data_IF_259562897654
#
_entry.id   IF_259562897654
#
_cell.length_a   1.000
_cell.length_b   1.000
_cell.length_c   1.000
_cell.angle_alpha   90.00
_cell.angle_beta   90.00
_cell.angle_gamma   90.00
#
_symmetry.space_group_name_H-M   'P 1'
#
loop_
_entity.id
_entity.type
_entity.pdbx_description
1 polymer ?
#
# COMPACT_ATOMS: atom_id res chain seq x y z
N UNK A 1 43.01 -33.44 -5.39
CA UNK A 1 43.00 -31.98 -4.70
C UNK A 1 42.43 -30.76 -5.38
N UNK A 2 42.77 -30.40 -6.61
CA UNK A 2 42.87 -29.50 -7.27
C UNK A 2 41.10 -29.49 -7.80
N UNK A 3 40.60 -30.80 -8.39
CA UNK A 3 39.41 -30.35 -9.02
C UNK A 3 38.11 -30.08 -7.77
N UNK A 4 38.50 -30.46 -6.27
CA UNK A 4 37.64 -30.32 -4.86
C UNK A 4 38.43 -29.00 -5.10
N UNK A 5 39.20 -27.77 -4.84
CA UNK A 5 39.70 -26.57 -4.82
C UNK A 5 38.83 -25.85 -6.15
N UNK A 6 38.83 -26.18 -7.04
CA UNK A 6 37.93 -25.96 -8.17
C UNK A 6 36.51 -25.90 -7.78
N UNK A 7 35.87 -27.07 -7.60
CA UNK A 7 34.82 -26.99 -7.42
C UNK A 7 34.11 -26.24 -6.30
N UNK A 8 34.97 -26.07 -5.36
CA UNK A 8 34.48 -25.37 -3.76
C UNK A 8 34.46 -23.96 -4.34
N UNK A 9 35.68 -23.21 -4.87
CA UNK A 9 35.31 -21.81 -5.86
C UNK A 9 34.50 -21.35 -6.76
N UNK A 10 33.88 -22.57 -6.94
CA UNK A 10 32.61 -22.23 -8.43
C UNK A 10 30.99 -22.22 -7.09
N UNK A 11 30.98 -23.01 -5.92
CA UNK A 11 30.00 -23.17 -5.18
C UNK A 11 30.01 -21.29 -4.50
N UNK A 12 28.61 -20.75 -4.53
CA UNK A 12 27.79 -19.87 -3.94
C UNK A 12 28.75 -19.62 -2.37
N UNK A 13 28.69 -20.61 -1.97
CA UNK A 13 29.19 -20.66 -0.42
C UNK A 13 30.96 -19.76 -0.79
N UNK A 14 31.70 -19.59 -1.18
CA UNK A 14 33.10 -19.33 -1.46
C UNK A 14 33.05 -17.93 -2.40
N UNK A 15 31.74 -17.56 -2.85
CA UNK A 15 31.68 -16.17 -3.73
C UNK A 15 31.21 -15.56 -2.21
N UNK A 16 29.95 -16.24 -1.19
CA UNK A 16 29.25 -15.29 -0.28
C UNK A 16 30.14 -13.81 0.14
N UNK A 17 29.52 -13.12 0.06
CA UNK A 17 30.24 -11.66 0.67
C UNK A 17 29.30 -11.44 2.02
N UNK A 18 30.04 -10.31 2.84
CA UNK A 18 29.44 -10.13 3.96
C UNK A 18 28.14 -9.34 3.90
N UNK A 19 27.97 -8.48 2.88
CA UNK A 19 27.20 -7.38 2.86
C UNK A 19 25.77 -8.60 2.49
N UNK A 20 25.52 -9.64 1.55
CA UNK A 20 25.07 -10.64 0.90
C UNK A 20 24.80 -11.33 2.11
N UNK A 21 25.32 -11.84 2.91
CA UNK A 21 25.27 -12.41 4.27
C UNK A 21 24.27 -11.13 5.18
N UNK A 22 24.50 -10.24 5.80
CA UNK A 22 23.36 -9.32 6.31
C UNK A 22 22.17 -9.29 5.49
N UNK A 23 22.34 -9.29 4.14
CA UNK A 23 20.63 -9.36 3.39
C UNK A 23 19.76 -10.09 3.35
N UNK A 24 20.83 -11.79 3.19
CA UNK A 24 20.25 -13.05 3.63
C UNK A 24 19.30 -13.31 5.08
N UNK A 25 20.11 -12.35 6.02
CA UNK A 25 19.61 -12.55 7.64
C UNK A 25 18.00 -11.35 7.09
N UNK A 26 18.58 -10.28 6.78
CA UNK A 26 17.46 -9.51 6.81
C UNK A 26 15.93 -10.01 6.00
N UNK A 27 15.98 -11.25 4.71
CA UNK A 27 15.14 -11.70 4.30
C UNK A 27 14.64 -12.68 4.91
N UNK A 28 15.63 -13.58 5.94
CA UNK A 28 14.94 -14.60 6.57
C UNK A 28 14.19 -13.81 8.01
N UNK A 29 14.52 -12.48 8.48
CA UNK A 29 13.88 -11.99 9.43
C UNK A 29 12.43 -11.24 8.63
N UNK A 30 12.24 -11.16 7.64
CA UNK A 30 11.05 -10.93 6.87
C UNK A 30 10.40 -12.05 6.75
N UNK A 31 10.93 -12.90 6.28
CA UNK A 31 10.29 -14.15 5.74
C UNK A 31 9.24 -14.68 7.44
N UNK A 32 10.01 -15.00 8.59
CA UNK A 32 9.95 -15.10 10.18
C UNK A 32 8.43 -14.44 10.29
N UNK A 33 8.48 -12.83 10.02
CA UNK A 33 7.57 -11.97 10.11
C UNK A 33 6.23 -12.31 9.44
N UNK A 34 5.96 -12.90 8.41
CA UNK A 34 5.13 -13.00 7.64
C UNK A 34 4.66 -13.86 7.81
N UNK A 35 5.63 -15.09 8.27
CA UNK A 35 5.13 -16.44 8.41
C UNK A 35 4.53 -16.68 9.65
N UNK A 36 4.99 -16.48 10.82
CA UNK A 36 4.82 -16.44 12.41
C UNK A 36 4.14 -15.24 12.84
N UNK A 37 4.10 -13.83 12.37
CA UNK A 37 3.36 -13.42 13.10
C UNK A 37 2.21 -12.71 12.14
N UNK A 38 1.93 -12.93 10.64
CA UNK A 38 1.21 -13.38 9.61
C UNK A 38 0.70 -11.49 9.36
N UNK A 39 2.16 -10.86 9.21
CA UNK A 39 2.43 -9.66 8.73
C UNK A 39 2.18 -9.53 6.92
N UNK A 40 1.10 -9.08 6.39
CA UNK A 40 0.65 -8.93 5.29
C UNK A 40 1.53 -9.70 4.19
N UNK A 41 1.35 -10.92 4.64
CA UNK A 41 2.22 -12.56 4.12
C UNK A 41 1.61 -12.74 3.08
N UNK A 42 0.50 -12.48 2.32
CA UNK A 42 0.52 -12.00 0.49
C UNK A 42 1.43 -11.71 -0.30
N UNK A 43 2.22 -10.64 0.52
CA UNK A 43 3.13 -9.81 -0.34
C UNK A 43 4.64 -9.87 0.36
N UNK A 44 4.44 -9.84 1.53
CA UNK A 44 5.94 -9.65 2.13
C UNK A 44 6.67 -10.97 2.42
N UNK A 45 6.12 -12.17 2.37
CA UNK A 45 6.57 -13.40 2.36
C UNK A 45 7.20 -13.66 0.64
N UNK A 46 6.64 -13.54 -0.70
CA UNK A 46 6.89 -12.98 -1.70
C UNK A 46 8.13 -12.13 -1.80
N UNK A 47 8.09 -11.08 -1.65
CA UNK A 47 8.76 -10.12 -1.41
C UNK A 47 10.30 -10.13 -0.63
N UNK A 48 10.02 -10.81 0.68
CA UNK A 48 11.12 -11.54 0.95
C UNK A 48 11.92 -12.68 0.76
N UNK A 49 11.01 -13.68 -0.30
CA UNK A 49 11.76 -14.53 -0.84
C UNK A 49 12.54 -14.53 -2.59
N UNK A 50 12.05 -13.24 -2.95
CA UNK A 50 12.59 -12.25 -3.69
C UNK A 50 14.22 -11.80 -3.28
N UNK A 51 14.09 -11.18 -2.32
CA UNK A 51 14.93 -10.35 -1.65
C UNK A 51 16.19 -11.44 -1.32
N UNK A 52 15.80 -12.79 -0.87
CA UNK A 52 16.65 -14.04 -0.77
C UNK A 52 17.14 -14.09 -2.17
N UNK A 53 16.58 -14.58 -2.75
CA UNK A 53 17.46 -15.24 -4.44
C UNK A 53 18.21 -14.28 -4.57
N UNK A 54 17.82 -13.08 -4.82
CA UNK A 54 18.92 -12.20 -5.58
C UNK A 54 20.03 -11.78 -4.13
N UNK A 55 20.08 -11.85 -3.17
CA UNK A 55 21.22 -11.80 -2.49
C UNK A 55 21.97 -13.00 -2.09
N UNK A 56 20.75 -14.41 -2.57
CA UNK A 56 22.61 -15.40 -2.55
C UNK A 56 23.20 -15.73 -4.18
N UNK A 57 25.01 -16.24 -4.05
CA UNK A 57 25.95 -15.85 -4.71
C UNK A 57 25.45 -17.02 -5.78
N UNK A 58 25.68 -15.88 -6.89
CA UNK A 58 25.27 -16.94 -8.28
C UNK A 58 26.11 -16.90 -9.17
N UNK A 59 26.22 -17.21 -10.24
CA UNK A 59 27.32 -17.54 -11.55
C UNK A 59 27.46 -16.06 -12.13
N UNK A 60 28.48 -15.28 -12.03
CA UNK A 60 28.89 -14.49 -12.66
C UNK A 60 28.37 -14.04 -14.31
N UNK A 61 27.18 -12.90 -14.13
CA UNK A 61 26.38 -12.62 -15.69
C UNK A 61 25.67 -13.70 -16.41
N UNK A 62 24.92 -14.50 -15.24
CA UNK A 62 23.98 -15.68 -15.07
C UNK A 62 22.87 -15.49 -13.73
N UNK A 63 23.11 -14.56 -13.12
CA UNK A 63 22.27 -13.79 -11.92
C UNK A 63 20.47 -13.83 -12.74
N UNK A 64 19.76 -14.40 -11.23
CA UNK A 64 17.88 -14.44 -11.96
C UNK A 64 17.79 -13.01 -12.07
N UNK A 65 18.14 -11.83 -12.59
CA UNK A 65 18.37 -10.54 -12.33
C UNK A 65 19.23 -9.43 -13.87
N UNK A 66 19.58 -10.80 -13.99
CA UNK A 66 20.73 -10.17 -15.42
C UNK A 66 19.79 -10.55 -16.74
N UNK A 67 19.97 -9.86 -17.97
CA UNK A 67 19.72 -10.36 -19.16
C UNK A 67 19.72 -12.10 -19.35
N UNK A 68 18.09 -12.77 -19.58
CA UNK A 68 18.30 -13.90 -19.82
C UNK A 68 17.64 -14.86 -18.70
N UNK A 69 18.03 -13.88 -16.79
CA UNK A 69 17.05 -14.85 -16.00
C UNK A 69 15.54 -14.63 -16.04
N UNK A 70 15.49 -15.68 -14.63
CA UNK A 70 13.42 -15.88 -14.88
C UNK A 70 13.13 -13.83 -14.29
N UNK A 71 13.78 -13.82 -13.15
CA UNK A 71 13.41 -12.78 -12.50
C UNK A 71 13.63 -11.75 -13.58
N UNK A 72 14.43 -11.18 -14.43
CA UNK A 72 14.41 -10.30 -15.16
C UNK A 72 13.59 -9.63 -16.21
N UNK A 73 12.57 -10.94 -16.94
CA UNK A 73 12.00 -11.09 -17.26
C UNK A 73 10.28 -10.43 -16.81
N UNK A 74 10.49 -11.54 -15.72
CA UNK A 74 9.40 -10.96 -15.13
C UNK A 74 9.02 -9.47 -14.67
N UNK A 75 10.62 -8.88 -13.90
CA UNK A 75 10.79 -7.77 -13.45
C UNK A 75 10.02 -6.56 -14.95
N UNK A 76 10.21 -7.01 -16.28
CA UNK A 76 9.93 -5.82 -17.15
C UNK A 76 8.30 -5.66 -17.25
N UNK A 77 7.20 -6.47 -16.45
CA UNK A 77 6.44 -5.88 -16.03
C UNK A 77 6.11 -5.21 -14.92
N UNK A 78 6.74 -5.25 -13.91
CA UNK A 78 6.89 -3.94 -13.24
C UNK A 78 7.86 -2.73 -14.10
N UNK A 79 8.67 -2.42 -14.57
CA UNK A 79 8.99 -1.61 -15.30
C UNK A 79 8.17 -0.78 -16.14
N UNK A 80 7.37 -1.11 -16.71
CA UNK A 80 6.31 -0.60 -17.69
C UNK A 80 5.53 -0.50 -16.88
N UNK A 81 5.29 -0.89 -15.70
CA UNK A 81 4.29 -0.97 -14.61
C UNK A 81 2.51 -1.12 -14.97
N UNK A 82 3.07 -2.35 -15.36
CA UNK A 82 1.62 -3.23 -16.02
C UNK A 82 1.13 -4.10 -14.58
N UNK A 83 1.99 -4.54 -13.39
CA UNK A 83 1.39 -5.28 -12.36
C UNK A 83 0.11 -4.18 -11.26
N UNK A 84 0.98 -3.06 -11.22
CA UNK A 84 -0.21 -2.13 -9.96
C UNK A 84 -1.29 -1.90 -10.12
N UNK A 85 -1.63 -1.45 -11.74
CA UNK A 85 -2.81 -1.34 -12.27
C UNK A 85 -4.02 -2.80 -11.72
N UNK A 86 -3.21 -3.54 -12.13
CA UNK A 86 -3.93 -5.03 -12.43
C UNK A 86 -4.26 -5.98 -11.14
N UNK A 87 -3.21 -4.79 -10.11
CA UNK A 87 -3.68 -4.87 -8.89
C UNK A 87 -4.94 -4.13 -8.38
N UNK A 88 -4.94 -3.24 -8.68
CA UNK A 88 -6.00 -2.19 -8.56
C UNK A 88 -7.41 -2.70 -9.36
N UNK A 89 -7.40 -3.30 -10.30
CA UNK A 89 -8.60 -4.04 -10.81
C UNK A 89 -9.30 -5.57 -10.09
N UNK A 90 -8.09 -6.12 -9.27
CA UNK A 90 -8.55 -6.63 -8.29
C UNK A 90 -9.39 -6.16 -6.83
N UNK A 91 -8.53 -5.14 -6.61
CA UNK A 91 -8.66 -4.28 -5.84
C UNK A 91 -10.48 -3.79 -5.84
N UNK A 92 -10.65 -3.47 -6.95
CA UNK A 92 -11.70 -2.69 -7.20
C UNK A 92 -12.76 -3.64 -6.86
N UNK A 93 -12.15 -5.01 -7.91
CA UNK A 93 -13.78 -6.37 -7.83
C UNK A 93 -13.80 -6.77 -6.15
N UNK A 94 -12.96 -6.30 -5.59
CA UNK A 94 -12.97 -6.77 -3.83
C UNK A 94 -13.52 -6.25 -2.91
N UNK A 95 -13.93 -4.93 -3.84
CA UNK A 95 -13.96 -3.40 -2.42
C UNK A 95 -15.65 -3.09 -2.70
N UNK A 96 -16.24 -2.63 -1.63
CA UNK A 96 -18.03 -2.42 -1.58
C UNK A 96 -17.47 -1.04 -1.32
N UNK A 97 -17.49 -0.18 -2.67
CA UNK A 97 -18.23 1.31 -2.31
C UNK A 97 -19.61 1.99 -1.99
N UNK A 98 -20.35 1.41 -1.89
CA UNK A 98 -21.66 1.37 -0.87
C UNK A 98 -20.99 2.62 0.21
N UNK A 99 -20.63 1.95 1.84
CA UNK A 99 -20.52 3.20 2.54
C UNK A 99 -20.08 4.38 1.90
N UNK A 100 -19.32 4.90 0.76
CA UNK A 100 -18.31 5.55 0.22
C UNK A 100 -19.69 6.57 -0.62
N UNK A 101 -20.64 5.73 -1.26
CA UNK A 101 -21.94 6.52 -2.18
C UNK A 101 -22.82 6.79 -1.03
N UNK A 102 -23.36 5.50 0.12
CA UNK A 102 -24.01 6.35 0.75
C UNK A 102 -23.57 7.55 1.87
N UNK A 103 -22.29 8.02 1.96
CA UNK A 103 -21.82 8.97 2.79
C UNK A 103 -20.25 9.59 2.16
N UNK A 104 -20.74 10.30 1.03
CA UNK A 104 -19.72 10.69 -0.04
C UNK A 104 -19.02 11.79 0.94
N UNK A 105 -19.32 12.50 1.81
CA UNK A 105 -18.53 13.35 3.37
C UNK A 105 -16.92 12.56 3.44
N UNK A 106 -17.52 11.12 3.30
CA UNK A 106 -16.31 10.36 3.94
C UNK A 106 -14.81 10.53 2.56
N UNK A 107 -15.23 11.43 1.89
CA UNK A 107 -13.67 11.49 0.82
C UNK A 107 -12.98 12.33 1.17
N UNK A 108 -13.32 13.41 2.42
CA UNK A 108 -13.09 14.30 3.06
C UNK A 108 -12.23 13.37 3.76
N UNK A 109 -12.38 12.48 4.58
CA UNK A 109 -11.70 12.03 5.68
C UNK A 109 -10.64 11.61 5.07
N UNK A 110 -10.69 10.15 3.68
CA UNK A 110 -9.83 10.06 2.99
C UNK A 110 -8.63 11.24 2.27
N UNK A 111 -8.71 12.00 1.77
CA UNK A 111 -8.20 12.96 1.22
C UNK A 111 -7.32 13.65 2.73
N UNK A 112 -8.22 13.70 4.01
CA UNK A 112 -7.18 14.28 5.35
C UNK A 112 -6.19 13.39 5.66
N UNK A 113 -6.21 12.13 5.60
CA UNK A 113 -5.30 11.10 5.76
C UNK A 113 -3.86 11.07 4.80
N UNK A 114 -4.27 11.31 3.66
CA UNK A 114 -2.94 11.79 2.72
C UNK A 114 -2.12 13.02 2.89
N UNK A 115 -2.22 13.83 4.12
CA UNK A 115 -1.09 14.39 4.90
C UNK A 115 0.28 13.77 5.36
N UNK A 116 -0.24 12.90 5.68
CA UNK A 116 0.92 11.36 5.65
C UNK A 116 1.99 11.79 4.51
N UNK A 117 1.40 11.66 2.71
CA UNK A 117 2.45 11.50 1.90
C UNK A 117 3.00 12.90 1.97
N UNK A 118 2.31 14.04 1.91
CA UNK A 118 3.12 15.41 1.96
C UNK A 118 4.13 15.63 3.52
N UNK A 119 3.50 15.56 4.24
CA UNK A 119 4.92 15.01 5.67
C UNK A 119 5.99 14.49 4.93
N UNK A 120 5.67 13.19 4.45
CA UNK A 120 7.00 12.34 4.21
C UNK A 120 7.68 13.10 2.91
N UNK A 121 6.94 13.34 2.24
CA UNK A 121 7.23 14.52 0.83
C UNK A 121 8.25 15.35 1.52
N UNK A 122 8.09 16.34 2.46
CA UNK A 122 8.34 17.33 2.81
C UNK A 122 9.88 17.23 3.62
N UNK A 123 9.62 16.11 4.55
CA UNK A 123 10.57 15.41 4.95
C UNK A 123 11.77 15.11 4.42
N UNK A 124 11.58 14.56 3.28
CA UNK A 124 12.33 13.81 2.16
C UNK A 124 13.97 14.85 1.53
N UNK A 125 12.37 15.85 1.35
CA UNK A 125 13.41 17.24 0.68
C UNK A 125 14.49 17.96 1.93
N UNK A 126 13.83 18.18 3.20
CA UNK A 126 14.28 18.58 4.36
C UNK A 126 15.83 17.62 4.61
N UNK A 127 15.41 16.31 4.17
CA UNK A 127 16.80 15.53 4.72
C UNK A 127 17.80 15.27 2.98
N UNK A 128 17.38 16.19 2.45
CA UNK A 128 18.34 16.40 1.26
C UNK A 128 18.26 15.41 -0.02
N UNK A 129 16.95 15.03 0.33
CA UNK A 129 16.86 13.96 -1.30
C UNK A 129 15.85 14.58 -2.35
N UNK A 130 16.09 14.31 -3.44
CA UNK A 130 16.05 14.76 -4.95
C UNK A 130 14.28 14.69 -4.64
N UNK A 131 13.30 15.84 -5.53
CA UNK A 131 11.99 15.70 -5.74
C UNK A 131 11.39 14.40 -5.96
N UNK A 132 12.08 13.79 -6.70
CA UNK A 132 11.40 12.77 -7.86
C UNK A 132 11.47 11.54 -6.43
N UNK A 133 12.82 11.77 -5.65
CA UNK A 133 13.20 10.73 -4.57
C UNK A 133 12.01 10.80 -3.68
N UNK A 134 11.61 12.32 -3.43
CA UNK A 134 10.86 12.62 -1.97
C UNK A 134 9.42 12.34 -2.11
N UNK A 135 9.26 12.35 -3.50
CA UNK A 135 7.70 11.80 -3.99
C UNK A 135 7.48 10.36 -4.15
N UNK A 136 8.56 9.86 -3.98
CA UNK A 136 8.57 7.98 -4.09
C UNK A 136 8.66 7.86 -2.97
N UNK A 137 9.48 8.35 -1.83
CA UNK A 137 8.84 8.17 -0.32
C UNK A 137 7.44 8.69 -0.11
N UNK A 138 7.51 10.01 -0.09
CA UNK A 138 6.39 10.54 -0.29
C UNK A 138 5.00 9.48 -0.43
N UNK A 139 5.10 9.05 -1.16
CA UNK A 139 3.59 8.34 -1.28
C UNK A 139 3.45 7.13 -0.42
N UNK A 140 4.59 6.60 0.36
CA UNK A 140 4.25 5.70 1.48
C UNK A 140 3.27 6.06 2.68
N UNK A 141 3.30 7.61 2.51
CA UNK A 141 2.23 7.67 3.72
C UNK A 141 0.69 7.64 3.37
N UNK A 142 0.79 7.11 1.89
CA UNK A 142 -0.72 6.68 1.70
C UNK A 142 -1.40 5.51 2.15
N UNK A 143 -0.75 4.37 2.58
CA UNK A 143 -0.76 3.22 2.86
C UNK A 143 -1.07 2.19 1.52
N UNK A 144 -0.39 2.53 0.44
CA UNK A 144 -1.30 2.04 -0.52
C UNK A 144 0.12 0.99 -1.52
N UNK A 145 0.20 0.06 -1.05
CA UNK A 145 1.62 -0.53 -1.65
C UNK A 145 1.71 -0.13 -3.43
N UNK A 146 0.63 -0.63 -4.13
CA UNK A 146 0.68 -0.75 -5.44
C UNK A 146 0.89 0.47 -5.78
N UNK A 147 0.27 1.69 -5.76
CA UNK A 147 0.40 2.84 -5.83
C UNK A 147 1.66 3.26 -5.43
N UNK A 148 2.82 3.09 -4.41
CA UNK A 148 3.78 3.05 -3.84
C UNK A 148 5.12 2.80 -4.80
N UNK A 149 4.80 1.32 -5.50
CA UNK A 149 5.17 0.85 -6.18
C UNK A 149 5.33 1.40 -7.68
N UNK A 150 3.83 1.61 -8.20
CA UNK A 150 3.84 2.44 -9.57
C UNK A 150 4.44 3.96 -9.63
N UNK A 151 4.32 4.65 -8.43
CA UNK A 151 4.95 6.02 -8.62
C UNK A 151 6.66 6.05 -7.98
N UNK A 152 7.17 4.83 -7.92
CA UNK A 152 8.66 4.90 -7.10
C UNK A 152 9.39 3.94 -8.86
N UNK A 153 8.78 3.29 -9.21
CA UNK A 153 9.04 2.90 -10.94
C UNK A 153 9.23 4.25 -11.86
N UNK A 154 8.65 4.65 -11.57
CA UNK A 154 8.63 6.07 -12.76
C UNK A 154 9.48 7.16 -12.55
N UNK A 155 9.69 7.55 -10.81
CA UNK A 155 10.00 8.36 -10.65
C UNK A 155 11.52 8.16 -9.75
N UNK A 156 11.75 7.30 -8.95
CA UNK A 156 12.95 6.87 -8.28
C UNK A 156 13.21 5.27 -8.66
N UNK A 157 13.49 4.33 -9.97
CA UNK A 157 13.18 3.07 -10.15
C UNK A 157 14.35 2.26 -8.78
N UNK A 158 15.60 3.43 -9.02
CA UNK A 158 16.74 2.82 -7.62
C UNK A 158 16.19 2.79 -6.25
N UNK A 159 15.25 3.22 -6.10
CA UNK A 159 14.58 3.23 -4.43
C UNK A 159 13.51 2.19 -4.70
N UNK A 160 12.96 1.62 -5.26
CA UNK A 160 11.94 0.31 -5.46
C UNK A 160 11.87 -0.87 -3.96
N UNK A 161 12.94 -1.27 -4.36
CA UNK A 161 12.93 -2.06 -3.26
C UNK A 161 12.88 -1.56 -1.91
N UNK A 162 13.94 -0.61 -1.54
CA UNK A 162 13.62 -0.31 -0.54
C UNK A 162 12.24 0.16 0.08
N UNK A 163 11.74 1.27 -0.66
CA UNK A 163 10.27 1.75 -0.49
C UNK A 163 9.49 0.51 -0.21
N UNK A 164 9.11 -0.63 -1.40
CA UNK A 164 8.37 -1.40 -1.33
C UNK A 164 8.42 -2.17 -0.06
N UNK A 165 9.61 -2.65 0.32
CA UNK A 165 9.73 -3.26 1.73
C UNK A 165 9.53 -2.40 3.23
N UNK A 166 9.14 -0.96 2.88
CA UNK A 166 9.12 0.37 3.75
C UNK A 166 7.21 -0.30 4.04
N UNK A 167 6.92 -0.18 2.34
CA UNK A 167 4.99 0.80 2.37
C UNK A 167 4.56 -0.63 3.11
N UNK A 168 5.11 -1.96 2.52
CA UNK A 168 4.85 -3.44 3.13
C UNK A 168 4.54 -3.58 4.79
N UNK A 169 5.92 -3.18 4.67
CA UNK A 169 6.13 -3.86 6.22
C UNK A 169 4.98 -2.85 7.22
N UNK A 170 4.66 -1.41 6.55
CA UNK A 170 3.99 -0.76 7.40
C UNK A 170 2.64 -0.66 7.53
N UNK A 171 2.07 -1.12 6.44
CA UNK A 171 0.52 -1.45 6.16
C UNK A 171 0.47 -2.96 6.91
N UNK A 172 1.38 -3.49 7.40
CA UNK A 172 1.35 -4.91 8.62
C UNK A 172 1.24 -4.55 9.71
N UNK A 173 2.22 -3.29 9.72
CA UNK A 173 2.17 -2.48 11.29
C UNK A 173 0.83 -1.83 11.77
N UNK A 174 -0.52 -1.61 10.70
CA UNK A 174 -1.17 -0.24 10.89
C UNK A 174 -1.60 -0.87 12.43
N UNK A 175 -2.44 -2.10 12.53
CA UNK A 175 -2.84 -2.85 13.52
C UNK A 175 -2.19 -2.41 15.53
N UNK A 176 -0.89 -1.88 14.90
CA UNK A 176 -0.23 -1.55 16.05
C UNK A 176 -0.19 0.17 16.63
N UNK A 177 0.40 0.90 15.24
CA UNK A 177 0.53 1.60 15.01
C UNK A 177 -0.47 3.01 15.02
N UNK A 178 -1.84 2.32 14.79
CA UNK A 178 -3.16 3.26 14.53
C UNK A 178 -3.69 3.37 16.20
N UNK A 179 -3.60 1.97 16.81
CA UNK A 179 -4.43 2.25 18.00
C UNK A 179 -3.80 3.19 19.71
N UNK A 180 -2.55 3.37 19.31
CA UNK A 180 -2.45 4.59 20.63
C UNK A 180 -2.41 5.91 20.22
N UNK A 181 -2.26 6.25 18.59
CA UNK A 181 -2.43 7.65 17.96
C UNK A 181 -3.83 8.06 17.88
N UNK A 182 -4.77 7.00 17.73
CA UNK A 182 -5.87 6.76 17.48
C UNK A 182 -6.69 7.62 19.60
N UNK A 183 -6.03 6.27 20.63
CA UNK A 183 -6.40 6.93 21.68
C UNK A 183 -5.88 8.04 22.07
N UNK A 184 -4.68 8.33 21.87
CA UNK A 184 -4.06 9.83 21.79
C UNK A 184 -4.80 11.11 21.62
N UNK A 185 -5.48 11.12 20.38
CA UNK A 185 -6.13 11.65 19.85
C UNK A 185 -7.41 11.95 20.33
N UNK A 186 -8.11 11.34 20.91
CA UNK A 186 -9.45 11.13 21.07
C UNK A 186 -9.96 10.92 22.11
N UNK A 187 -10.60 11.39 22.78
CA UNK A 187 -11.79 11.25 24.38
C UNK A 187 -12.39 9.76 24.20
N UNK A 188 -12.92 9.19 25.72
CA UNK A 188 -13.40 8.01 25.83
C UNK A 188 -14.73 8.43 24.73
N UNK A 189 -15.22 9.66 25.63
CA UNK A 189 -16.95 9.67 25.17
C UNK A 189 -16.89 10.09 23.31
N UNK A 190 -15.65 10.70 22.70
CA UNK A 190 -15.77 10.43 21.23
C UNK A 190 -15.65 9.19 20.79
N UNK A 191 -14.72 8.54 21.58
CA UNK A 191 -15.05 6.67 20.86
C UNK A 191 -15.84 6.43 21.66
N UNK A 192 -16.73 6.12 22.20
CA UNK A 192 -18.51 5.82 22.35
C UNK A 192 -19.48 6.12 21.73
N UNK A 193 -19.22 7.49 20.54
CA UNK A 193 -19.98 8.10 19.73
C UNK A 193 -20.76 6.79 18.93
N UNK A 194 -21.98 6.29 18.86
CA UNK A 194 -22.71 5.46 18.11
C UNK A 194 -22.78 6.70 16.77
N UNK A 195 -22.80 5.62 15.71
CA UNK A 195 -23.53 6.66 14.30
C UNK A 195 -24.81 5.70 13.70
N UNK A 196 -25.15 6.79 13.47
CA UNK A 196 -27.08 6.37 12.64
C UNK A 196 -26.32 5.07 11.24
N UNK A 197 -27.19 4.48 11.42
CA UNK A 197 -26.93 3.29 9.93
C UNK A 197 -26.99 4.03 8.60
N UNK A 198 -26.46 3.88 7.47
CA UNK A 198 -26.01 4.34 6.48
C UNK A 198 -27.40 3.76 5.70
N UNK A 199 -27.32 5.00 4.43
CA UNK A 199 -29.07 4.63 3.86
C UNK A 199 -28.34 3.37 2.76
N UNK A 200 -29.43 2.80 2.09
CA UNK A 200 -29.24 1.68 1.51
C UNK A 200 -28.97 2.74 0.32
N UNK A 201 -27.61 1.96 -0.52
CA UNK A 201 -27.36 2.64 -1.70
C UNK A 201 -28.16 1.75 -3.10
N UNK A 202 -28.78 2.17 -3.85
CA UNK A 202 -29.11 1.30 -5.60
C UNK A 202 -28.40 0.89 -5.93
N UNK A 203 -28.56 0.07 -6.75
CA UNK A 203 -27.65 -1.04 -7.67
C UNK A 203 -27.05 0.06 -9.19
N UNK A 204 -28.10 1.08 -9.31
CA UNK A 204 -27.80 2.06 -10.17
C UNK A 204 -26.62 2.87 -9.88
N UNK A 205 -27.02 3.74 -8.58
CA UNK A 205 -25.58 4.39 -8.18
C UNK A 205 -24.44 3.19 -8.33
N UNK A 206 -24.35 2.34 -8.02
CA UNK A 206 -23.23 1.43 -7.81
C UNK A 206 -22.58 0.82 -8.95
N UNK A 207 -23.22 0.97 -9.97
CA UNK A 207 -23.17 1.20 -11.40
C UNK A 207 -22.81 2.34 -12.04
N UNK A 208 -22.86 3.36 -11.46
CA UNK A 208 -22.76 4.69 -12.18
C UNK A 208 -21.70 5.27 -11.51
N UNK A 209 -21.49 4.94 -9.98
CA UNK A 209 -20.09 5.86 -9.37
C UNK A 209 -18.49 4.91 -9.94
N UNK A 210 -18.45 3.96 -10.58
CA UNK A 210 -17.35 3.61 -10.98
C UNK A 210 -17.17 4.57 -12.19
N UNK A 211 -18.10 4.22 -13.13
CA UNK A 211 -18.16 5.28 -14.40
C UNK A 211 -17.60 6.94 -13.92
N UNK A 212 -18.82 7.27 -13.24
CA UNK A 212 -18.76 8.56 -12.71
C UNK A 212 -16.98 9.10 -12.43
N UNK A 213 -16.55 8.52 -11.69
CA UNK A 213 -15.08 8.00 -10.91
C UNK A 213 -14.10 8.24 -12.03
N UNK A 214 -14.37 7.48 -13.13
CA UNK A 214 -13.02 7.11 -13.84
C UNK A 214 -12.76 8.44 -14.72
N UNK A 215 -14.22 8.99 -15.16
CA UNK A 215 -14.61 9.91 -16.41
C UNK A 215 -14.06 11.37 -15.24
N UNK A 216 -14.44 11.66 -14.50
CA UNK A 216 -13.90 12.58 -13.76
C UNK A 216 -12.24 12.76 -13.15
N UNK A 217 -11.97 12.02 -12.72
CA UNK A 217 -10.58 11.63 -12.22
C UNK A 217 -9.61 11.82 -13.61
N UNK A 218 -9.93 11.13 -14.51
CA UNK A 218 -9.12 11.18 -15.49
C UNK A 218 -8.87 12.44 -16.38
N UNK A 219 -10.32 13.00 -16.75
CA UNK A 219 -10.13 14.04 -16.66
C UNK A 219 -9.65 15.71 -16.30
N UNK A 220 -9.31 15.09 -15.05
CA UNK A 220 -8.68 16.07 -13.82
C UNK A 220 -7.29 16.17 -13.80
N UNK A 221 -6.75 14.49 -13.67
CA UNK A 221 -5.57 14.16 -13.66
C UNK A 221 -5.15 13.09 -14.54
N UNK A 222 -5.08 13.18 -15.62
CA UNK A 222 -4.89 12.00 -16.76
C UNK A 222 -3.69 10.96 -16.21
N UNK A 223 -2.58 11.39 -15.80
CA UNK A 223 -1.45 10.12 -14.71
C UNK A 223 -2.04 9.09 -13.91
N UNK A 224 -3.44 9.78 -12.93
CA UNK A 224 -3.98 8.55 -12.10
C UNK A 224 -4.65 7.73 -12.74
N UNK A 225 -4.88 8.18 -14.29
CA UNK A 225 -5.57 6.76 -15.71
C UNK A 225 -5.65 5.63 -14.97
N UNK A 226 -4.36 4.96 -15.31
CA UNK A 226 -4.37 3.77 -15.33
C UNK A 226 -4.76 3.01 -13.79
N UNK A 227 -4.41 3.75 -12.53
CA UNK A 227 -4.96 3.06 -11.21
C UNK A 227 -5.95 3.42 -11.04
N UNK A 228 -6.63 4.45 -11.32
CA UNK A 228 -8.23 4.99 -10.80
C UNK A 228 -9.11 4.03 -11.92
N UNK A 229 -8.47 4.05 -12.97
CA UNK A 229 -9.13 3.54 -13.97
C UNK A 229 -9.22 1.62 -13.97
N UNK A 230 -8.53 1.11 -13.77
CA UNK A 230 -8.40 -0.52 -13.45
C UNK A 230 -9.39 -0.42 -12.28
N UNK A 231 -8.78 0.29 -10.64
CA UNK A 231 -9.86 0.27 -9.67
C UNK A 231 -11.30 -0.07 -10.09
N UNK A 232 -11.69 1.20 -11.04
CA UNK A 232 -13.56 1.31 -11.06
C UNK A 232 -13.83 0.35 -12.22
N UNK A 233 -12.79 -0.31 -13.41
CA UNK A 233 -13.05 -1.18 -13.69
C UNK A 233 -13.29 -2.63 -13.11
N UNK A 234 -12.71 -2.72 -12.42
CA UNK A 234 -13.23 -4.30 -11.04
C UNK A 234 -14.32 -3.84 -10.59
N UNK A 235 -14.53 -2.28 -9.84
CA UNK A 235 -16.06 -2.45 -9.12
C UNK A 235 -17.06 -2.45 -10.36
N UNK A 236 -17.09 -1.72 -11.36
CA UNK A 236 -17.64 -2.30 -12.13
C UNK A 236 -18.31 -3.85 -12.72
N UNK A 237 -16.93 -4.05 -12.95
CA UNK A 237 -17.37 -5.77 -13.31
C UNK A 237 -18.03 -6.88 -11.86
N UNK A 238 -17.46 -5.73 -10.86
CA UNK A 238 -18.70 -6.52 -9.73
C UNK A 238 -19.95 -6.00 -9.63
N UNK A 239 -20.32 -4.67 -9.80
CA UNK A 239 -21.72 -4.07 -9.85
C UNK A 239 -22.32 -4.52 -10.78
N UNK A 240 -21.71 -5.07 -12.34
CA UNK A 240 -22.79 -5.21 -12.98
C UNK A 240 -23.58 -6.43 -12.74
N UNK A 241 -23.13 -7.22 -12.04
CA UNK A 241 -24.00 -8.94 -11.61
C UNK A 241 -24.07 -9.47 -12.88
N UNK A 242 -23.59 -9.19 -14.08
CA UNK A 242 -23.37 -10.04 -15.54
C UNK A 242 -22.51 -10.91 -15.53
N UNK A 243 -21.36 -10.97 -14.99
CA UNK A 243 -20.28 -11.89 -15.01
C UNK A 243 -19.48 -12.64 -13.38
N UNK A 244 -20.32 -12.83 -12.98
CA UNK A 244 -20.25 -13.41 -12.01
C UNK A 244 -18.66 -14.20 -11.42
N UNK A 245 -18.54 -15.58 -12.33
CA UNK A 245 -17.54 -16.13 -12.46
C UNK A 245 -16.20 -15.24 -13.01
N UNK A 246 -16.19 -14.03 -13.61
CA UNK A 246 -15.33 -13.40 -13.71
C UNK A 246 -14.49 -12.36 -12.79
N UNK A 247 -15.53 -12.14 -11.54
CA UNK A 247 -15.32 -11.39 -10.29
C UNK A 247 -14.22 -12.70 -9.67
N UNK A 248 -15.18 -13.59 -9.41
CA UNK A 248 -14.39 -14.73 -8.85
C UNK A 248 -12.75 -14.89 -8.97
N UNK A 249 -12.66 -14.61 -10.32
CA UNK A 249 -11.10 -15.47 -10.90
C UNK A 249 -10.61 -14.16 -10.68
N UNK A 250 -11.46 -12.62 -11.18
CA UNK A 250 -10.31 -11.21 -10.73
C UNK A 250 -9.83 -11.22 -9.20
N UNK A 251 -10.92 -11.08 -8.72
CA UNK A 251 -10.54 -11.26 -7.05
C UNK A 251 -10.11 -12.39 -6.22
N UNK A 252 -9.92 -13.58 -6.95
CA UNK A 252 -9.14 -14.34 -6.32
C UNK A 252 -7.60 -14.70 -6.86
N UNK A 253 -7.71 -15.71 -7.99
CA UNK A 253 -6.65 -16.14 -9.00
C UNK A 253 -5.98 -14.96 -9.43
N UNK A 254 -6.32 -14.17 -9.99
CA UNK A 254 -5.55 -13.18 -10.68
C UNK A 254 -4.78 -12.05 -10.09
N UNK A 255 -5.36 -12.16 -8.73
CA UNK A 255 -4.76 -11.18 -7.25
C UNK A 255 -3.56 -11.71 -6.83
N UNK A 256 -3.94 -13.09 -6.54
CA UNK A 256 -2.75 -14.00 -5.94
C UNK A 256 -1.56 -14.08 -7.12
N UNK A 257 -1.74 -14.28 -8.55
CA UNK A 257 -1.21 -14.81 -9.74
C UNK A 257 0.30 -13.60 -9.61
N UNK A 258 -0.81 -12.28 -9.73
CA UNK A 258 0.15 -10.86 -9.59
C UNK A 258 0.56 -10.88 -8.83
N UNK A 259 0.36 -10.81 -7.68
CA UNK A 259 0.90 -10.52 -6.29
C UNK A 259 1.90 -11.25 -6.00
N UNK A 260 2.26 -12.90 -6.55
CA UNK A 260 3.70 -13.55 -6.35
C UNK A 260 4.35 -12.57 -7.22
N UNK A 261 4.04 -12.75 -8.39
CA UNK A 261 5.69 -12.16 -9.77
C UNK A 261 5.44 -11.00 -8.91
N UNK A 262 4.23 -9.98 -8.36
CA UNK A 262 4.95 -8.40 -8.45
C UNK A 262 5.65 -8.59 -6.82
N UNK A 263 5.89 -9.30 -5.82
CA UNK A 263 6.33 -9.40 -4.69
C UNK A 263 7.84 -9.86 -5.00
N UNK A 264 7.77 -11.00 -6.26
CA UNK A 264 9.39 -11.49 -5.96
C UNK A 264 10.12 -10.74 -6.71
N UNK A 265 9.71 -9.92 -7.94
CA UNK A 265 10.27 -9.47 -8.69
C UNK A 265 10.93 -8.14 -7.96
N UNK A 266 9.88 -7.21 -7.06
CA UNK A 266 10.20 -5.95 -6.61
C UNK A 266 10.98 -6.41 -5.29
N UNK A 267 11.43 -7.28 -4.82
CA UNK A 267 12.24 -8.17 -3.58
C UNK A 267 13.70 -8.36 -4.25
N UNK A 268 13.34 -8.59 -5.10
CA UNK A 268 14.55 -9.34 -6.33
C UNK A 268 15.32 -8.15 -6.34
N UNK A 269 14.83 -7.10 -5.97
CA UNK A 269 15.08 -4.92 -6.55
C UNK A 269 16.13 -4.75 -4.69
N UNK A 270 16.03 -5.52 -4.26
CA UNK A 270 16.65 -5.25 -2.78
C UNK A 270 17.66 -6.02 -2.49
N UNK A 271 18.36 -5.68 -3.30
CA UNK A 271 19.84 -6.16 -3.46
C UNK A 271 21.35 -5.16 -2.26
N UNK A 272 22.16 -5.73 -1.89
CA UNK A 272 23.06 -5.16 -1.00
C UNK A 272 23.76 -3.53 -1.39
N UNK A 273 23.51 -3.19 -2.95
CA UNK A 273 24.02 -1.77 -3.32
C UNK A 273 22.65 -1.17 -2.87
N UNK A 274 21.34 -1.54 -3.34
CA UNK A 274 20.26 -0.81 -3.13
C UNK A 274 19.88 -0.46 -1.77
N UNK A 275 19.60 -1.55 -1.14
CA UNK A 275 19.35 -1.42 0.29
C UNK A 275 19.94 -1.22 1.71
N UNK A 276 21.57 -1.67 1.69
CA UNK A 276 22.43 -1.04 2.67
C UNK A 276 23.14 0.01 2.87
N UNK A 277 22.24 0.87 2.55
CA UNK A 277 22.88 2.71 2.63
C UNK A 277 21.65 3.46 3.49
N UNK A 278 22.28 4.31 3.70
CA UNK A 278 21.27 5.58 4.87
C UNK A 278 20.36 5.96 4.30
N UNK A 279 19.93 6.14 2.67
CA UNK A 279 18.89 6.46 2.32
C UNK A 279 17.64 5.17 2.73
N UNK A 280 17.83 4.47 2.56
CA UNK A 280 17.03 2.99 3.13
C UNK A 280 16.65 3.24 4.52
N UNK A 281 17.70 3.65 5.44
CA UNK A 281 17.33 3.96 6.86
C UNK A 281 16.28 5.28 6.93
N UNK A 282 16.53 6.42 5.72
CA UNK A 282 15.76 7.55 5.89
C UNK A 282 14.07 7.26 5.10
N UNK A 283 14.15 6.30 4.37
CA UNK A 283 12.96 5.94 3.69
C UNK A 283 11.95 4.89 5.25
N UNK A 284 12.71 4.17 5.73
CA UNK A 284 12.25 3.44 7.01
C UNK A 284 11.83 4.41 7.65
N UNK A 285 12.50 5.57 8.57
CA UNK A 285 12.01 6.49 9.08
C UNK A 285 11.32 7.31 8.69
N UNK A 286 11.29 7.93 7.78
CA UNK A 286 10.12 8.57 6.83
C UNK A 286 8.78 7.71 6.85
N UNK A 287 9.01 6.56 6.17
CA UNK A 287 7.85 5.95 6.13
C UNK A 287 6.84 5.85 7.63
N UNK A 288 7.45 5.47 8.37
CA UNK A 288 6.96 5.08 9.58
C UNK A 288 6.21 6.72 10.30
N UNK A 289 6.95 7.45 10.28
CA UNK A 289 6.39 8.93 10.39
C UNK A 289 4.80 9.08 9.65
N UNK A 290 5.36 9.52 7.65
CA UNK A 290 3.49 9.31 7.18
C UNK A 290 2.77 8.31 7.86
N UNK A 291 3.13 6.96 7.86
CA UNK A 291 1.59 6.08 8.14
C UNK A 291 1.57 6.89 9.70
N UNK A 292 1.99 7.87 10.75
CA UNK A 292 1.50 8.25 11.91
C UNK A 292 0.51 9.28 11.74
N UNK A 293 1.36 10.12 10.65
CA UNK A 293 0.89 11.48 10.42
C UNK A 293 -0.52 11.49 9.37
N UNK A 294 -0.46 10.26 8.37
CA UNK A 294 -1.67 9.87 7.95
C UNK A 294 -3.04 9.29 9.11
N UNK A 295 -2.61 8.70 9.86
CA UNK A 295 -3.90 8.62 10.38
C UNK A 295 -3.70 10.09 11.84
N UNK A 296 -2.98 10.68 11.98
CA UNK A 296 -3.02 12.15 12.40
C UNK A 296 -4.13 12.81 11.84
N UNK A 297 -3.63 12.78 10.32
CA UNK A 297 -4.35 14.23 9.99
C UNK A 297 -5.80 13.06 9.57
N UNK A 298 -6.30 12.29 9.57
CA UNK A 298 -7.59 11.43 9.51
C UNK A 298 -8.46 11.37 10.25
N UNK A 299 -7.96 11.66 12.08
CA UNK A 299 -8.72 11.49 12.86
C UNK A 299 -8.59 13.37 13.77
N UNK A 300 -7.24 14.14 13.31
CA UNK A 300 -8.16 15.33 13.61
C UNK A 300 -9.34 15.88 12.55
N UNK A 301 -9.22 15.74 11.10
CA UNK A 301 -10.49 16.15 10.68
C UNK A 301 -11.94 15.36 10.63
N UNK A 302 -11.69 14.50 11.66
CA UNK A 302 -12.92 13.43 12.10
C UNK A 302 -13.32 14.30 13.30
N UNK A 303 -12.86 14.33 13.91
CA UNK A 303 -12.78 15.90 15.19
C UNK A 303 -13.66 16.86 14.11
N UNK A 304 -13.20 17.58 13.37
CA UNK A 304 -13.63 18.61 13.12
C UNK A 304 -15.37 18.29 12.44
N UNK A 305 -15.16 17.10 12.27
CA UNK A 305 -16.76 16.49 11.33
C UNK A 305 -17.25 16.24 12.47
N UNK A 306 -16.96 15.43 13.24
CA UNK A 306 -17.38 15.34 15.07
C UNK A 306 -18.28 16.56 15.57
N UNK A 307 -17.55 17.91 15.28
CA UNK A 307 -17.62 18.98 15.77
C UNK A 307 -19.01 19.44 15.10
N UNK A 308 -18.68 19.53 14.24
CA UNK A 308 -19.65 20.31 12.88
C UNK A 308 -21.18 19.16 12.71
N UNK A 309 -20.76 18.42 13.18
CA UNK A 309 -22.67 17.56 12.97
C UNK A 309 -23.01 17.51 14.70
N UNK A 310 -22.83 18.44 15.78
CA UNK A 310 -23.17 18.29 16.86
C UNK A 310 -22.78 16.61 17.53
N UNK A 311 -22.00 15.78 17.80
CA UNK A 311 -21.18 14.94 18.06
C UNK A 311 -22.43 13.67 17.19
N UNK A 312 -22.67 13.82 16.19
CA UNK A 312 -22.73 12.54 15.58
C UNK A 312 -22.17 11.83 14.86
N UNK A 313 -21.26 12.03 14.18
CA UNK A 313 -19.57 11.29 13.45
C UNK A 313 -19.08 11.32 14.63
N UNK A 314 -18.47 9.64 14.76
CA UNK A 314 -17.22 9.66 15.50
C UNK A 314 -15.98 9.60 14.67
N UNK A 315 -15.04 10.38 15.65
CA UNK A 315 -13.60 10.58 15.04
C UNK A 315 -13.07 9.85 14.74
N UNK A 316 -12.95 8.86 15.22
CA UNK A 316 -12.16 7.89 14.58
C UNK A 316 -12.27 6.81 13.55
N UNK A 317 -13.19 6.93 12.86
CA UNK A 317 -13.42 6.54 11.79
C UNK A 317 -12.41 7.21 10.23
N UNK A 318 -12.18 8.50 10.75
CA UNK A 318 -10.83 9.00 10.30
C UNK A 318 -9.75 8.51 10.18
N UNK A 319 -9.07 7.77 10.83
CA UNK A 319 -8.27 6.84 11.38
C UNK A 319 -8.17 5.92 9.83
N UNK A 320 -9.26 5.55 9.56
CA UNK A 320 -9.59 4.50 8.35
C UNK A 320 -9.16 4.89 6.97
N UNK A 321 -9.16 6.57 7.08
CA UNK A 321 -8.61 7.35 5.51
C UNK A 321 -7.61 6.76 5.20
N UNK A 322 -6.42 5.71 5.58
CA UNK A 322 -5.39 5.83 5.14
C UNK A 322 -5.95 4.23 4.13
N UNK A 323 -4.96 4.21 3.09
CA UNK A 323 -5.74 3.06 1.64
C UNK A 323 -5.27 1.69 2.59
N UNK A 324 -5.27 1.80 3.65
CA UNK A 324 -4.78 -0.01 4.29
C UNK A 324 -6.20 -0.39 4.07
N UNK A 325 -6.84 -1.14 3.40
CA UNK A 325 -8.21 -1.65 3.10
C UNK A 325 -7.63 -3.17 3.33
N UNK A 326 -8.92 -3.88 4.14
CA UNK A 326 -9.78 -3.02 5.76
C UNK A 326 -9.28 -3.01 6.51
N UNK A 327 -8.03 -3.43 6.63
CA UNK A 327 -7.03 -3.15 7.88
C UNK A 327 -7.40 -2.42 8.72
N UNK A 328 -7.19 -0.77 8.18
CA UNK A 328 -7.57 0.62 9.04
C UNK A 328 -8.92 0.50 9.48
N UNK A 329 -10.13 0.15 8.54
CA UNK A 329 -11.13 -0.06 9.21
C UNK A 329 -11.90 -0.92 10.51
N UNK A 330 -11.16 -2.48 10.14
CA UNK A 330 -11.29 -3.11 10.98
C UNK A 330 -10.51 -2.60 12.44
N UNK A 331 -9.65 -1.77 12.63
CA UNK A 331 -8.58 -1.58 13.58
C UNK A 331 -9.81 -0.54 14.24
N UNK A 332 -10.16 0.43 13.68
CA UNK A 332 -11.57 1.44 13.99
C UNK A 332 -12.66 0.71 14.34
N UNK A 333 -12.91 -0.19 14.13
CA UNK A 333 -13.91 -1.39 14.74
C UNK A 333 -13.67 -1.63 15.89
N UNK A 334 -12.71 -2.57 15.94
CA UNK A 334 -12.21 -3.27 17.45
C UNK A 334 -12.00 -2.23 18.89
N UNK A 335 -11.39 -0.89 18.25
CA UNK A 335 -11.11 0.00 19.61
C UNK A 335 -12.54 0.76 19.81
N UNK A 336 -13.60 0.75 18.18
CA UNK A 336 -15.36 1.40 18.81
C UNK A 336 -15.36 0.15 19.84
N UNK A 337 -15.66 -1.00 19.76
CA UNK A 337 -15.97 -2.11 20.47
C UNK A 337 -15.56 -2.47 22.26
N UNK A 338 -14.35 -2.40 22.14
CA UNK A 338 -13.45 -2.43 22.96
C UNK A 338 -14.20 -1.23 23.84
N UNK A 339 -14.38 0.11 23.61
CA UNK A 339 -14.88 1.33 24.59
C UNK A 339 -16.35 0.82 24.34
N UNK A 340 -17.08 0.27 23.84
CA UNK A 340 -18.73 0.43 23.95
C UNK A 340 -19.07 -1.46 22.93
N UNK A 341 -19.68 -2.28 23.70
CA UNK A 341 -19.59 -3.33 22.59
C UNK A 341 -20.67 -3.07 21.60
N UNK A 342 -21.80 -2.29 21.97
CA UNK A 342 -22.80 -2.44 20.97
C UNK A 342 -22.52 -1.08 19.26
N UNK A 343 -21.12 -0.67 19.67
CA UNK A 343 -20.49 0.27 18.39
C UNK A 343 -20.21 -0.25 17.44
N UNK A 344 -21.08 -0.19 16.67
CA UNK A 344 -20.10 -1.13 14.70
C UNK A 344 -19.94 0.28 14.02
N UNK A 345 -18.63 0.46 14.20
CA UNK A 345 -18.37 1.29 13.26
C UNK A 345 -17.66 0.58 11.82
N UNK A 346 -17.44 -0.55 11.81
CA UNK A 346 -16.67 -1.14 10.45
C UNK A 346 -17.30 -0.47 9.40
N UNK A 347 -18.96 -0.35 9.08
CA UNK A 347 -19.36 0.62 7.41
C UNK A 347 -19.05 1.63 7.85
N UNK A 348 -18.97 2.60 8.94
CA UNK A 348 -18.69 4.28 8.75
C UNK A 348 -17.29 4.40 8.54
N UNK A 349 -16.36 2.88 8.62
CA UNK A 349 -15.10 3.41 8.65
C UNK A 349 -14.03 2.92 7.60
N UNK A 350 -15.21 1.96 6.61
CA UNK A 350 -15.10 1.74 5.05
C UNK A 350 -15.20 2.94 4.06
N UNK A 351 -16.20 3.82 4.53
CA UNK A 351 -16.23 5.09 4.02
C UNK A 351 -15.12 5.73 3.20
N UNK A 352 -14.50 6.10 4.50
CA UNK A 352 -13.33 6.68 4.71
C UNK A 352 -12.31 5.76 3.68
N UNK A 353 -11.58 4.57 4.56
CA UNK A 353 -11.34 3.53 3.99
C UNK A 353 -10.60 2.89 2.08
N UNK A 354 -11.94 3.45 1.98
CA UNK A 354 -11.90 3.02 0.02
C UNK A 354 -11.53 4.51 -0.26
N UNK A 355 -11.90 5.91 -0.04
CA UNK A 355 -11.35 7.21 -0.18
C UNK A 355 -10.42 7.43 -0.32
N UNK A 356 -9.49 6.85 0.72
CA UNK A 356 -7.95 6.83 0.60
C UNK A 356 -7.50 6.00 -0.19
N UNK A 357 -7.73 4.60 -0.52
CA UNK A 357 -7.33 4.60 -2.10
C UNK A 357 -7.51 5.28 -3.42
N UNK A 358 -8.81 5.81 -3.60
CA UNK A 358 -8.90 7.11 -4.77
C UNK A 358 -8.25 8.53 -4.27
N UNK A 359 -7.88 8.68 -3.41
CA UNK A 359 -6.57 9.89 -2.54
C UNK A 359 -5.42 9.36 -2.88
N UNK A 360 -4.88 8.14 -2.63
CA UNK A 360 -3.48 8.02 -2.93
C UNK A 360 -3.17 7.48 -4.25
N UNK A 361 -4.28 7.32 -5.44
CA UNK A 361 -3.77 7.33 -6.78
C UNK A 361 -4.24 8.62 -7.39
N UNK A 362 -4.80 9.61 -6.58
CA UNK A 362 -4.82 11.15 -7.33
C UNK A 362 -3.49 11.48 -6.45
N UNK A 363 -3.13 11.01 -5.70
CA UNK A 363 -1.64 12.14 -4.95
C UNK A 363 -1.25 11.46 -5.87
N UNK A 364 -0.70 10.38 -6.24
CA UNK A 364 0.31 10.07 -7.13
C UNK A 364 0.69 10.03 -8.80
N UNK A 365 -0.72 10.73 -8.95
CA UNK A 365 -0.76 10.69 -10.39
C UNK A 365 -0.58 12.78 -10.39
N UNK A 366 -1.08 13.74 -9.71
CA UNK A 366 -0.60 14.49 -8.91
C UNK A 366 1.05 14.59 -9.24
N UNK A 367 1.70 14.03 -7.97
CA UNK A 367 3.09 13.65 -7.91
C UNK A 367 3.78 13.19 -9.18
N UNK A 368 3.40 12.61 -10.55
CA UNK A 368 3.95 12.01 -11.34
C UNK A 368 3.89 13.40 -12.47
N UNK A 369 2.99 14.40 -12.20
CA UNK A 369 2.81 15.56 -13.64
C UNK A 369 4.02 16.17 -12.68
N UNK A 370 4.39 16.62 -11.60
CA UNK A 370 4.98 17.42 -11.29
C UNK A 370 6.43 17.31 -11.36
N UNK A 371 6.84 16.08 -11.40
CA UNK A 371 7.72 15.24 -10.80
C UNK A 371 8.63 14.46 -12.37
N UNK A 372 7.64 14.03 -13.15
CA UNK A 372 8.33 13.34 -14.50
C UNK A 372 8.79 13.87 -15.69
#
# INVERSE_FOLDING_TARGET
MELLKTLYSTTGLAMLTWQQFIMIIVALILLYVAIRKKYEPYLLLPISFGMLLVNLPGVPNEGMMEPGGLLYYLYQGVKLGIYPPLIFLSIGASTDFGPLIANPKSLLLGAAAQLGIFIAFIGAIVLGLTGREAASIGIIGGADGPTAIYTTTKLAPALLGPIAVAAYSYMALVPIIQPPIIKLLTTKKERQIKMVQLREVSKGEKILFPIAVTVIVTLLIPSAAPLIGMLMLGNLIKESGVVGNLVEHVKGAMLYCITIVLGVTVGATANTHTFLNVTTLKILALGLFAFAFGTVGGVLFGKIMCKLSGGKVNPMIGAAGVSAVPMAARVVQKIGQEENPSNFLLMHAMGPNVAGVIGSAVAAGVLLIIFK
#
